data_IF_316064156265
#
_entry.id   IF_316064156265
#
_cell.length_a   1.000
_cell.length_b   1.000
_cell.length_c   1.000
_cell.angle_alpha   90.00
_cell.angle_beta   90.00
_cell.angle_gamma   90.00
#
_symmetry.space_group_name_H-M   'P 1'
#
loop_
_entity.id
_entity.type
_entity.pdbx_description
1 polymer ?
#
# COMPACT_ATOMS: atom_id res chain seq x y z
N UNK A 1 -19.61 8.43 20.96
CA UNK A 1 -19.97 8.26 19.67
C UNK A 1 -19.15 8.70 18.72
N UNK A 2 -20.05 9.87 18.28
CA UNK A 2 -19.66 10.98 17.75
C UNK A 2 -18.19 11.37 17.48
N UNK A 3 -17.57 12.06 18.77
CA UNK A 3 -16.50 12.18 18.82
C UNK A 3 -15.05 11.28 18.06
N UNK A 4 -15.22 10.15 18.41
CA UNK A 4 -14.18 8.73 17.88
C UNK A 4 -14.72 8.60 15.94
N UNK A 5 -15.99 9.00 15.73
CA UNK A 5 -16.05 8.65 14.29
C UNK A 5 -15.53 10.40 13.60
N UNK A 6 -15.71 10.97 14.08
CA UNK A 6 -14.61 12.51 13.72
C UNK A 6 -13.27 12.28 13.95
N UNK A 7 -12.68 12.05 14.84
CA UNK A 7 -11.57 11.77 15.25
C UNK A 7 -10.67 10.59 13.55
N UNK A 8 -11.39 9.32 13.41
CA UNK A 8 -11.07 8.74 12.41
C UNK A 8 -11.15 8.79 11.26
N UNK A 9 -12.03 9.87 10.89
CA UNK A 9 -12.79 10.93 9.78
C UNK A 9 -11.10 11.50 9.25
N UNK A 10 -10.65 12.53 10.43
CA UNK A 10 -9.82 13.03 10.21
C UNK A 10 -8.27 12.54 10.04
N UNK A 11 -8.21 11.45 11.21
CA UNK A 11 -6.82 10.64 10.69
C UNK A 11 -6.92 9.98 9.45
N UNK A 12 -7.58 9.66 8.97
CA UNK A 12 -8.00 9.48 7.50
C UNK A 12 -7.46 9.94 6.28
N UNK A 13 -7.93 11.39 6.55
CA UNK A 13 -7.52 12.74 6.09
C UNK A 13 -5.74 12.85 5.88
N UNK A 14 -5.42 12.71 7.23
CA UNK A 14 -4.24 13.04 7.55
C UNK A 14 -3.14 11.74 6.75
N UNK A 15 -3.57 10.97 7.06
CA UNK A 15 -2.98 9.78 5.88
C UNK A 15 -3.33 9.64 4.82
N UNK A 16 -4.45 10.00 4.08
CA UNK A 16 -4.31 10.44 2.53
C UNK A 16 -3.60 10.66 2.16
N UNK A 17 -3.14 12.74 3.14
CA UNK A 17 -2.21 13.42 2.41
C UNK A 17 -0.91 13.36 2.89
N UNK A 18 -0.47 12.56 3.84
CA UNK A 18 0.96 11.65 4.04
C UNK A 18 1.50 10.76 3.12
N UNK A 19 0.07 9.86 2.93
CA UNK A 19 0.40 8.94 2.13
C UNK A 19 0.44 9.68 0.18
N UNK A 20 -0.06 10.82 -0.17
CA UNK A 20 0.12 11.03 -1.24
C UNK A 20 1.65 12.18 -1.24
N UNK A 21 1.65 12.98 -0.25
CA UNK A 21 3.09 13.01 0.06
C UNK A 21 4.10 11.89 0.12
N UNK A 22 4.06 11.24 0.45
CA UNK A 22 5.03 10.18 1.04
C UNK A 22 5.57 9.59 -0.41
N UNK A 23 4.57 9.31 -1.44
CA UNK A 23 5.02 8.82 -2.46
C UNK A 23 5.33 10.07 -3.47
N UNK A 24 5.30 11.14 -3.15
CA UNK A 24 5.38 12.25 -4.35
C UNK A 24 7.00 12.72 -4.09
N UNK A 25 7.03 12.65 -2.58
CA UNK A 25 8.90 13.16 -2.18
C UNK A 25 9.91 12.23 -2.21
N UNK A 26 9.04 11.43 -1.38
CA UNK A 26 10.44 9.68 -1.59
C UNK A 26 10.56 8.88 -2.60
N UNK A 27 11.19 9.93 -3.70
CA UNK A 27 11.53 8.83 -4.98
C UNK A 27 13.04 8.52 -5.10
N UNK A 28 13.38 7.58 -4.27
CA UNK A 28 14.47 6.34 -4.34
C UNK A 28 14.57 5.57 -5.66
N UNK A 29 15.35 5.47 -6.96
CA UNK A 29 15.17 4.93 -7.73
C UNK A 29 15.43 3.24 -7.59
N UNK A 30 14.78 2.55 -8.10
CA UNK A 30 15.30 1.52 -8.30
C UNK A 30 15.32 0.58 -9.64
N UNK A 31 16.80 -0.02 -9.06
CA UNK A 31 17.03 -0.66 -10.72
C UNK A 31 15.85 -1.68 -11.86
N UNK A 32 15.58 -1.15 -12.80
CA UNK A 32 14.40 -2.14 -13.41
C UNK A 32 14.99 -2.32 -14.84
N UNK A 33 13.91 -3.52 -15.42
CA UNK A 33 13.93 -4.20 -17.08
C UNK A 33 12.97 -3.20 -17.77
N UNK A 34 11.63 -2.72 -16.96
CA UNK A 34 10.62 -2.19 -17.37
C UNK A 34 9.92 -1.19 -16.60
N UNK A 35 9.84 -0.03 -16.86
CA UNK A 35 9.80 1.48 -15.95
C UNK A 35 10.64 1.99 -15.92
N UNK A 36 10.27 2.96 -14.87
CA UNK A 36 11.23 3.82 -13.97
C UNK A 36 10.80 3.42 -12.09
N UNK A 37 10.96 2.30 -11.65
CA UNK A 37 9.83 2.37 -10.60
C UNK A 37 11.13 2.97 -9.39
N UNK A 38 10.45 3.26 -7.95
CA UNK A 38 11.17 4.16 -7.35
C UNK A 38 10.28 3.37 -6.21
N UNK A 39 11.22 3.57 -4.91
CA UNK A 39 10.78 2.60 -3.45
C UNK A 39 9.58 3.50 -3.51
N UNK A 40 8.24 2.44 -3.61
CA UNK A 40 6.97 3.15 -3.22
C UNK A 40 6.54 3.43 -1.72
N UNK A 41 7.06 4.34 -0.94
CA UNK A 41 6.53 4.76 0.42
C UNK A 41 5.45 4.65 0.20
N UNK A 42 4.04 5.17 -0.19
CA UNK A 42 3.07 4.88 -0.25
C UNK A 42 2.30 3.83 -0.35
N UNK A 43 2.45 2.68 -0.68
CA UNK A 43 2.14 1.60 0.29
C UNK A 43 2.27 1.27 1.55
N UNK A 44 3.78 1.55 1.62
CA UNK A 44 4.10 1.29 3.35
C UNK A 44 2.97 2.35 4.29
N UNK A 45 3.02 3.64 3.66
CA UNK A 45 2.24 4.34 4.51
C UNK A 45 0.65 4.12 4.78
N UNK A 46 -0.18 3.28 3.39
CA UNK A 46 -1.09 2.47 3.37
C UNK A 46 -1.50 1.92 4.44
N UNK A 47 -0.73 0.65 3.85
CA UNK A 47 -0.68 -0.44 4.93
C UNK A 47 -1.15 0.03 6.39
N UNK A 48 0.01 0.82 6.65
CA UNK A 48 -0.27 1.59 7.72
C UNK A 48 -1.40 2.27 8.54
N UNK A 49 -2.15 2.45 7.57
CA UNK A 49 -3.54 3.43 7.53
C UNK A 49 -4.49 2.19 7.86
N UNK A 50 -4.31 0.97 7.37
CA UNK A 50 -4.95 0.38 7.47
C UNK A 50 -4.94 -0.88 9.05
N UNK A 51 -3.34 -0.89 9.63
CA UNK A 51 -3.47 -1.14 10.89
C UNK A 51 -4.05 -0.25 11.96
N UNK A 52 -3.78 1.01 11.23
CA UNK A 52 -4.41 1.93 12.48
C UNK A 52 -5.93 2.22 12.45
N UNK A 53 -6.30 2.29 11.11
CA UNK A 53 -7.65 2.87 11.14
C UNK A 53 -8.27 1.86 10.79
N UNK A 54 -7.86 0.81 10.54
CA UNK A 54 -8.63 -0.80 10.25
C UNK A 54 -9.37 -1.01 8.70
N UNK A 55 -10.27 -1.76 8.07
CA UNK A 55 -10.45 -1.69 6.98
C UNK A 55 -11.20 -0.51 5.92
N UNK A 56 -11.73 -0.34 7.07
CA UNK A 56 -13.21 0.92 6.65
C UNK A 56 -11.97 2.26 6.04
N UNK A 57 -11.54 2.76 7.32
CA UNK A 57 -10.85 4.36 7.00
C UNK A 57 -9.80 4.33 6.46
N UNK A 58 -8.61 3.11 7.06
CA UNK A 58 -6.94 3.03 6.51
C UNK A 58 -7.27 2.66 4.89
N UNK A 59 -8.15 1.62 4.47
CA UNK A 59 -8.42 1.51 3.16
C UNK A 59 -8.65 2.44 2.09
N UNK A 60 -10.02 3.69 2.84
CA UNK A 60 -10.15 4.74 1.83
C UNK A 60 -8.96 5.70 2.20
N UNK A 61 -7.98 5.69 3.12
CA UNK A 61 -7.18 6.60 2.75
C UNK A 61 -6.31 6.19 2.16
N UNK A 62 -5.61 5.29 1.87
CA UNK A 62 -5.07 4.43 1.00
C UNK A 62 -5.29 5.28 -0.34
N UNK A 63 -6.55 4.32 -0.68
CA UNK A 63 -7.70 4.82 -2.11
C UNK A 63 -7.22 6.57 -2.62
N UNK A 64 -7.23 6.90 -1.77
CA UNK A 64 -7.35 8.38 -2.06
C UNK A 64 -6.34 8.97 -1.95
N UNK A 65 -5.35 8.75 -1.03
CA UNK A 65 -3.55 9.59 -1.18
C UNK A 65 -2.96 8.63 -2.17
N UNK A 66 -3.15 7.18 -3.15
CA UNK A 66 -2.43 6.71 -3.86
C UNK A 66 -2.83 6.77 -5.44
N UNK A 67 -4.75 6.98 -5.38
CA UNK A 67 -5.21 7.58 -6.63
C UNK A 67 -5.06 8.64 -6.56
N UNK A 68 -5.34 9.94 -5.41
CA UNK A 68 -4.83 11.10 -5.88
C UNK A 68 -3.51 11.47 -6.50
N UNK A 69 -2.24 10.60 -5.88
CA UNK A 69 -1.20 10.80 -6.36
C UNK A 69 -0.94 10.28 -8.23
N UNK A 70 -1.56 8.96 -7.84
CA UNK A 70 -1.46 8.83 -9.70
C UNK A 70 -2.29 9.73 -10.29
N UNK A 71 -3.52 10.14 -10.23
CA UNK A 71 -3.97 11.15 -11.57
C UNK A 71 -3.76 12.43 -11.16
N UNK A 72 -2.79 12.55 -9.94
CA UNK A 72 -2.04 14.39 -10.30
C UNK A 72 -0.41 13.92 -10.85
N UNK A 73 0.17 12.98 -10.98
CA UNK A 73 1.62 12.93 -11.42
C UNK A 73 0.99 11.66 -12.67
N UNK A 74 0.75 11.73 -13.20
CA UNK A 74 0.41 11.45 -14.83
C UNK A 74 0.35 9.84 -15.04
N UNK A 75 -0.09 9.14 -13.84
CA UNK A 75 -0.56 8.00 -13.91
C UNK A 75 -1.99 7.82 -13.59
N UNK A 76 -3.02 8.65 -14.43
CA UNK A 76 -4.31 8.64 -14.46
C UNK A 76 -4.88 7.30 -15.03
N UNK A 77 -4.36 7.02 -16.05
CA UNK A 77 -5.26 5.97 -16.88
C UNK A 77 -4.88 4.79 -16.11
N UNK A 78 -3.64 4.42 -14.85
CA UNK A 78 -3.96 3.76 -14.29
C UNK A 78 -4.48 3.21 -13.02
N UNK A 79 -4.59 4.76 -12.21
CA UNK A 79 -5.20 4.76 -10.92
C UNK A 79 -6.44 4.19 -10.52
N UNK A 80 -7.10 3.67 -11.12
CA UNK A 80 -8.11 2.85 -10.58
C UNK A 80 -7.51 1.24 -10.18
N UNK A 81 -6.15 1.24 -11.18
CA UNK A 81 -5.60 -0.47 -10.78
C UNK A 81 -5.03 -0.22 -9.36
N UNK A 82 -4.40 1.33 -8.77
CA UNK A 82 -4.27 1.61 -7.84
C UNK A 82 -5.31 1.40 -6.60
N UNK A 83 -6.25 2.04 -6.96
CA UNK A 83 -7.67 1.90 -5.72
C UNK A 83 -7.67 0.65 -5.71
N UNK A 84 -7.68 -0.61 -6.77
CA UNK A 84 -8.37 -1.75 -6.61
C UNK A 84 -7.09 -2.86 -5.90
N UNK A 85 -6.32 -2.47 -6.17
CA UNK A 85 -4.70 -2.93 -5.06
C UNK A 85 -4.72 -2.73 -4.06
N UNK A 86 -5.17 -1.38 -3.68
CA UNK A 86 -4.94 -1.09 -2.26
C UNK A 86 -6.83 -1.62 -1.58
N UNK A 87 -7.50 -1.59 -2.29
CA UNK A 87 -8.34 -2.76 -1.60
C UNK A 87 -8.47 -4.05 -1.59
N UNK A 88 -7.69 -4.85 -2.19
CA UNK A 88 -6.75 -6.41 -2.20
C UNK A 88 -6.48 -6.34 -1.01
N UNK A 89 -5.50 -5.23 -0.78
CA UNK A 89 -3.89 -5.95 -0.06
C UNK A 89 -4.89 -5.04 1.04
N UNK A 90 -5.63 -4.34 1.35
CA UNK A 90 -6.01 -4.16 3.03
C UNK A 90 -7.34 -5.25 3.41
N UNK A 91 -8.38 -5.88 2.22
CA UNK A 91 -8.94 -7.03 2.72
C UNK A 91 -7.86 -8.28 3.24
N UNK A 92 -6.54 -8.09 2.61
CA UNK A 92 -5.74 -9.86 2.96
C UNK A 92 -4.77 -9.22 4.22
N UNK A 93 -5.19 -7.66 4.44
CA UNK A 93 -3.82 -7.58 6.12
C UNK A 93 -4.99 -7.35 7.29
N UNK A 94 -6.39 -7.29 6.66
CA UNK A 94 -7.67 -7.06 7.73
C UNK A 94 -7.91 -8.94 8.09
N UNK A 95 -7.84 -9.34 7.04
CA UNK A 95 -8.28 -11.10 7.06
C UNK A 95 -7.02 -11.66 8.56
N UNK A 96 -5.52 -11.37 7.85
CA UNK A 96 -4.08 -11.56 8.90
C UNK A 96 -4.66 -11.06 10.30
N UNK A 97 -4.77 -9.81 10.41
CA UNK A 97 -4.61 -9.30 11.65
C UNK A 97 -6.22 -9.61 12.28
N UNK A 98 -7.65 -10.57 11.87
CA UNK A 98 -8.37 -11.28 12.92
C UNK A 98 -7.79 -12.39 13.39
N UNK A 99 -7.01 -13.35 12.03
CA UNK A 99 -6.36 -14.47 12.53
C UNK A 99 -5.23 -14.41 13.79
N UNK A 100 -4.85 -13.42 13.60
CA UNK A 100 -3.96 -12.91 14.82
C UNK A 100 -4.13 -12.01 16.12
N UNK A 101 -5.48 -12.47 16.29
CA UNK A 101 -5.88 -11.15 16.93
C UNK A 101 -5.53 -11.21 18.53
N UNK A 102 -5.14 -12.56 18.82
CA UNK A 102 -4.64 -12.80 20.41
C UNK A 102 -3.15 -12.82 20.04
N UNK A 103 -2.10 -12.51 19.27
CA UNK A 103 -1.17 -12.35 19.37
C UNK A 103 -0.50 -10.87 19.56
N UNK A 104 0.44 -10.80 20.68
CA UNK A 104 0.67 -9.62 20.86
C UNK A 104 2.60 -9.26 20.98
N UNK A 105 2.92 -9.95 20.57
CA UNK A 105 4.74 -9.90 20.51
C UNK A 105 4.84 -9.41 19.19
N UNK A 106 6.09 -8.51 19.16
CA UNK A 106 6.76 -7.38 18.07
C UNK A 106 6.41 -8.20 16.56
N UNK A 107 6.37 -9.61 16.43
CA UNK A 107 6.46 -10.23 15.01
C UNK A 107 5.15 -10.58 14.41
N UNK A 108 4.35 -9.84 15.10
CA UNK A 108 2.29 -9.93 14.60
C UNK A 108 2.80 -8.86 12.94
N UNK A 109 3.05 -7.90 13.81
CA UNK A 109 3.40 -6.49 12.78
C UNK A 109 3.68 -6.50 11.14
N UNK A 110 5.14 -7.78 11.76
CA UNK A 110 6.08 -8.14 10.37
C UNK A 110 5.17 -8.98 9.38
N UNK A 111 4.15 -9.69 10.59
CA UNK A 111 3.68 -10.54 9.52
C UNK A 111 2.34 -10.10 9.29
N UNK A 112 1.89 -9.06 9.24
CA UNK A 112 1.02 -8.29 8.04
C UNK A 112 1.89 -7.50 7.63
N UNK A 113 2.86 -6.70 7.62
CA UNK A 113 3.75 -5.61 6.80
C UNK A 113 4.18 -7.08 5.85
N UNK A 114 4.61 -8.16 5.97
CA UNK A 114 4.88 -9.45 5.11
C UNK A 114 3.63 -9.54 4.11
N UNK A 115 1.92 -10.02 4.88
CA UNK A 115 1.38 -9.97 3.97
C UNK A 115 0.87 -8.81 2.88
N UNK A 116 0.95 -7.40 2.80
CA UNK A 116 0.79 -6.28 2.27
C UNK A 116 2.09 -6.67 1.07
N UNK A 117 2.91 -6.56 1.65
CA UNK A 117 4.30 -7.06 0.60
C UNK A 117 4.21 -8.05 -0.25
N UNK A 118 3.87 -9.03 -0.14
CA UNK A 118 3.65 -10.09 -0.40
C UNK A 118 2.46 -10.47 -1.14
N UNK A 119 1.41 -9.82 -0.68
CA UNK A 119 -0.19 -9.49 -1.57
C UNK A 119 0.18 -8.48 -2.74
N UNK A 120 1.15 -7.52 -2.65
CA UNK A 120 1.47 -6.72 -3.88
C UNK A 120 2.03 -6.98 -4.69
N UNK A 121 3.26 -8.43 -4.66
CA UNK A 121 3.71 -9.15 -5.78
C UNK A 121 2.76 -9.82 -6.84
N UNK A 122 1.67 -10.53 -5.93
CA UNK A 122 0.83 -11.47 -6.60
C UNK A 122 -0.13 -9.86 -7.75
N UNK A 123 -0.68 -9.14 -6.45
CA UNK A 123 -1.62 -7.97 -7.31
C UNK A 123 -1.01 -7.18 -8.64
N UNK A 124 0.00 -6.59 -8.29
CA UNK A 124 0.79 -6.57 -9.19
C UNK A 124 2.00 -6.85 -10.68
N UNK A 125 1.34 -8.27 -10.42
CA UNK A 125 1.79 -9.04 -11.13
C UNK A 125 0.96 -9.06 -12.22
N UNK A 126 -0.60 -9.32 -11.45
CA UNK A 126 -2.39 -9.61 -12.73
C UNK A 126 -2.59 -8.48 -12.91
N UNK A 127 -2.21 -7.50 -12.37
CA UNK A 127 -2.54 -5.50 -12.99
C UNK A 127 -1.41 -5.69 -14.27
N UNK A 128 -0.14 -5.40 -13.86
CA UNK A 128 0.74 -5.86 -14.98
C UNK A 128 0.12 -6.28 -16.64
N UNK A 129 -0.26 -7.90 -16.24
CA UNK A 129 -0.78 -8.50 -17.14
C UNK A 129 -1.91 -7.89 -18.07
N UNK A 130 -3.26 -7.29 -17.16
CA UNK A 130 -4.28 -6.61 -17.72
C UNK A 130 -3.84 -5.48 -18.26
N UNK A 131 -3.58 -4.39 -17.49
CA UNK A 131 -2.79 -3.44 -18.32
C UNK A 131 -2.21 -3.07 -19.68
N UNK A 132 -1.08 -4.64 -19.42
CA UNK A 132 -0.18 -4.75 -20.88
C UNK A 132 -1.48 -4.97 -22.04
N UNK A 133 -2.94 -6.05 -21.85
CA UNK A 133 -3.87 -7.00 -22.45
C UNK A 133 -4.82 -5.65 -22.83
N UNK A 134 -5.07 -4.75 -22.06
CA UNK A 134 -6.11 -3.77 -22.31
C UNK A 134 -5.42 -2.39 -23.51
N UNK A 135 -3.92 -2.13 -23.67
CA UNK A 135 -2.99 -1.78 -24.22
C UNK A 135 -2.70 -2.07 -25.52
N UNK A 136 -3.39 -3.71 -25.99
CA UNK A 136 -3.45 -4.21 -27.13
C UNK A 136 -1.85 -5.22 -26.77
N UNK A 137 -1.46 -5.96 -26.25
CA UNK A 137 -0.13 -6.66 -26.04
C UNK A 137 -1.08 -8.27 -25.70
N UNK A 138 -0.32 -9.05 -26.89
CA UNK A 138 -0.56 -10.08 -26.83
C UNK A 138 -0.06 -11.26 -25.36
N UNK A 139 -1.34 -11.76 -25.24
CA UNK A 139 -1.07 -12.47 -23.69
C UNK A 139 0.18 -13.06 -23.71
N UNK A 140 0.79 -13.82 -24.03
CA UNK A 140 1.74 -14.31 -23.88
C UNK A 140 3.06 -13.24 -23.57
N UNK A 141 2.67 -12.16 -24.85
CA UNK A 141 4.26 -10.41 -24.22
C UNK A 141 3.63 -9.98 -22.99
N UNK A 142 2.66 -9.93 -22.93
CA UNK A 142 2.10 -9.49 -21.24
C UNK A 142 2.31 -10.09 -20.52
N UNK A 143 2.52 -11.46 -20.49
CA UNK A 143 2.64 -12.69 -19.15
C UNK A 143 4.75 -12.40 -19.05
N UNK A 144 5.34 -12.11 -19.91
CA UNK A 144 6.64 -11.95 -19.70
C UNK A 144 7.08 -10.19 -19.45
N UNK A 145 6.13 -9.17 -19.71
CA UNK A 145 6.60 -8.44 -19.67
C UNK A 145 6.41 -8.00 -17.98
N UNK A 146 5.66 -8.76 -17.53
CA UNK A 146 4.65 -8.80 -15.91
C UNK A 146 5.94 -9.40 -15.45
N UNK A 147 6.34 -10.32 -15.99
CA UNK A 147 7.47 -11.16 -15.08
C UNK A 147 8.78 -10.17 -15.05
N UNK A 148 9.12 -9.42 -15.97
CA UNK A 148 10.13 -8.48 -15.80
C UNK A 148 9.92 -7.37 -14.94
N UNK A 149 8.99 -7.37 -14.58
CA UNK A 149 8.78 -6.01 -13.90
C UNK A 149 8.66 -6.63 -11.84
N UNK A 150 8.50 -8.14 -11.95
CA UNK A 150 8.29 -9.00 -10.68
C UNK A 150 10.04 -8.28 -9.70
N UNK A 151 11.23 -8.35 -10.10
CA UNK A 151 12.12 -7.86 -9.52
C UNK A 151 12.25 -6.53 -8.62
N UNK A 152 11.47 -5.35 -9.50
CA UNK A 152 11.30 -4.32 -8.89
C UNK A 152 10.48 -3.95 -7.47
N UNK A 153 9.22 -5.35 -7.88
CA UNK A 153 8.03 -4.85 -7.56
C UNK A 153 8.30 -5.96 -6.12
N UNK A 154 9.63 -6.94 -6.02
CA UNK A 154 9.96 -7.75 -4.89
C UNK A 154 10.52 -6.36 -3.77
N UNK A 155 11.61 -5.84 -4.86
CA UNK A 155 12.36 -4.97 -3.39
C UNK A 155 11.14 -3.53 -3.13
N UNK A 156 10.31 -3.41 -3.55
CA UNK A 156 9.49 -2.76 -3.39
C UNK A 156 8.49 -3.08 -2.00
N UNK A 157 8.05 -4.69 -2.12
CA UNK A 157 7.64 -5.31 -0.98
C UNK A 157 8.89 -5.44 -0.11
N UNK A 158 9.77 -5.95 -0.17
CA UNK A 158 10.81 -5.54 0.87
C UNK A 158 10.66 -4.42 1.80
N UNK A 159 10.98 -3.14 0.84
CA UNK A 159 11.09 -1.89 1.77
C UNK A 159 9.63 -1.97 2.45
N UNK A 160 8.56 -2.41 1.65
CA UNK A 160 7.37 -1.89 2.45
C UNK A 160 7.05 -2.74 3.61
N UNK A 161 7.58 -4.04 3.76
CA UNK A 161 7.74 -4.66 5.04
C UNK A 161 8.78 -4.03 5.81
N UNK A 162 9.81 -3.71 5.49
CA UNK A 162 10.78 -2.77 6.71
C UNK A 162 10.26 -1.53 7.15
N UNK A 163 9.92 -0.79 6.14
CA UNK A 163 8.99 0.86 6.47
C UNK A 163 8.21 0.35 7.67
N UNK A 164 7.23 -0.37 7.39
CA UNK A 164 5.92 -0.01 8.38
C UNK A 164 6.49 -1.37 9.54
N UNK A 165 7.64 -1.67 9.91
CA UNK A 165 7.63 -2.38 11.04
C UNK A 165 8.42 -1.35 11.68
N UNK A 166 9.18 -0.75 11.04
CA UNK A 166 10.21 0.66 11.43
C UNK A 166 9.10 1.61 11.82
N UNK A 167 8.47 1.81 11.21
CA UNK A 167 7.05 3.43 11.76
C UNK A 167 6.41 2.98 12.52
N UNK A 168 6.04 1.83 12.66
CA UNK A 168 4.57 1.00 13.37
C UNK A 168 5.25 1.84 14.78
N UNK A 169 6.26 1.63 15.39
CA UNK A 169 6.94 1.53 16.61
C UNK A 169 5.92 3.13 17.46
N UNK A 170 7.05 4.22 16.52
CA UNK A 170 6.78 5.46 16.77
C UNK A 170 5.22 6.17 16.35
N UNK A 171 4.40 5.75 15.04
CA UNK A 171 3.31 6.11 14.90
C UNK A 171 2.33 5.50 16.08
N UNK A 172 2.63 4.56 16.60
CA UNK A 172 1.66 3.84 17.92
C UNK A 172 1.90 4.68 18.97
N UNK A 173 2.81 4.89 19.31
CA UNK A 173 3.37 5.66 20.26
C UNK A 173 2.50 7.15 20.44
N UNK A 174 2.28 7.66 18.75
CA UNK A 174 1.90 9.01 18.66
C UNK A 174 0.18 8.80 18.86
N UNK A 175 -0.30 8.37 18.18
CA UNK A 175 -1.89 7.86 18.06
C UNK A 175 -2.46 7.29 19.76
N UNK A 176 -1.18 6.83 20.47
CA UNK A 176 -1.76 6.74 21.98
C UNK A 176 -2.14 8.18 22.92
N UNK A 177 -1.40 8.74 22.19
CA UNK A 177 -1.24 10.38 23.13
C UNK A 177 -2.29 10.94 22.64
N UNK A 178 -2.96 10.79 21.47
CA UNK A 178 -4.25 11.35 20.60
C UNK A 178 -5.02 10.92 21.37
N UNK A 179 -5.15 9.56 21.98
CA UNK A 179 -6.26 8.70 22.32
C UNK A 179 -6.14 8.73 24.22
N UNK A 180 -5.27 9.56 25.10
CA UNK A 180 -5.71 10.49 26.50
C UNK A 180 -6.52 11.72 26.15
#
# INVERSE_FOLDING_TARGET
>A
MRNERLRKIILAGLFAAIIYIGISVFRIPIPAMVGKPFIHFGNSLAALAVIFLGFSYGTIAGAIGLGLFDILNGYADTSYFTILEVIVIALLMTGVMKLLKNYHGQYWIVIIAATAGIGKIGTSYLVSIGEAMIKGVSFNVAIVQAFLSLPATVINSISTIVIVSLLYVPIKKLMTRFNR
#
